data_IF_196641264096
#
_entry.id   IF_196641264096
#
_cell.length_a   1.000
_cell.length_b   1.000
_cell.length_c   1.000
_cell.angle_alpha   90.00
_cell.angle_beta   90.00
_cell.angle_gamma   90.00
#
_symmetry.space_group_name_H-M   'P 1'
#
loop_
_entity.id
_entity.type
_entity.pdbx_description
1 polymer ?
#
# COMPACT_ATOMS: atom_id res chain seq x y z
N UNK A 1 4.35 13.89 -7.99
CA UNK A 1 5.57 14.25 -8.07
C UNK A 1 6.48 12.95 -8.38
N UNK A 2 7.89 13.85 -8.82
CA UNK A 2 8.85 13.13 -9.55
C UNK A 2 9.45 11.90 -8.68
N UNK A 3 9.85 10.84 -9.17
CA UNK A 3 10.58 9.67 -8.50
C UNK A 3 12.22 10.43 -7.48
N UNK A 4 12.78 11.38 -8.51
CA UNK A 4 13.74 11.71 -8.39
C UNK A 4 13.80 12.72 -6.82
N UNK A 5 12.71 13.59 -7.36
CA UNK A 5 12.29 14.54 -6.07
C UNK A 5 11.78 13.41 -4.95
N UNK A 6 11.15 12.36 -5.18
CA UNK A 6 10.77 11.54 -3.83
C UNK A 6 12.25 10.65 -3.25
N UNK A 7 12.93 10.33 -4.19
CA UNK A 7 14.04 9.67 -3.63
C UNK A 7 14.98 11.39 -2.75
N UNK A 8 15.13 12.51 -3.17
CA UNK A 8 15.87 13.29 -2.60
C UNK A 8 14.89 13.64 -1.28
N UNK A 9 14.05 13.90 -1.13
CA UNK A 9 13.11 13.66 0.46
C UNK A 9 13.42 12.48 1.02
N UNK A 10 13.66 11.19 0.79
CA UNK A 10 13.35 10.09 1.90
C UNK A 10 14.91 9.55 2.33
N UNK A 11 15.95 10.37 1.41
CA UNK A 11 17.18 10.40 1.94
C UNK A 11 17.78 10.10 3.40
N UNK A 12 16.65 10.51 4.55
CA UNK A 12 16.94 10.35 5.74
C UNK A 12 16.72 8.97 6.31
N UNK A 13 16.03 8.29 5.73
CA UNK A 13 16.40 6.54 5.81
C UNK A 13 17.04 5.73 4.80
N UNK A 14 18.04 5.03 5.35
CA UNK A 14 19.06 4.18 4.41
C UNK A 14 18.43 2.97 4.16
N UNK A 15 17.66 2.95 3.18
CA UNK A 15 16.79 1.84 2.64
C UNK A 15 17.63 0.97 2.71
N UNK A 16 18.06 -0.33 3.47
CA UNK A 16 19.53 -1.12 3.22
C UNK A 16 19.36 -1.97 2.14
N UNK A 17 18.26 -1.55 0.94
CA UNK A 17 18.51 -2.76 -0.21
C UNK A 17 18.51 -2.54 -1.63
N UNK A 18 19.54 -0.86 -1.55
CA UNK A 18 19.96 -0.22 -2.87
C UNK A 18 21.19 -0.89 -3.35
N UNK A 19 20.82 -2.28 -4.19
CA UNK A 19 22.08 -2.30 -4.76
C UNK A 19 22.56 -2.15 -5.92
N UNK A 20 23.61 -1.50 -6.01
CA UNK A 20 24.91 -0.69 -6.78
C UNK A 20 24.19 -1.43 -8.89
N UNK A 21 23.42 -1.98 -8.88
CA UNK A 21 23.24 -2.90 -9.68
C UNK A 21 21.57 -3.57 -10.33
N UNK A 22 20.99 -2.24 -10.13
CA UNK A 22 19.21 -2.40 -10.61
C UNK A 22 19.12 -1.88 -11.56
N UNK A 23 19.14 -2.58 -13.34
CA UNK A 23 18.39 -2.08 -14.27
C UNK A 23 17.08 -2.86 -14.34
N UNK A 24 16.23 -2.39 -13.99
CA UNK A 24 14.80 -2.90 -14.07
C UNK A 24 14.48 -3.73 -15.86
N UNK A 25 13.99 -4.30 -15.36
CA UNK A 25 13.59 -5.08 -16.57
C UNK A 25 12.41 -4.92 -17.10
N UNK A 26 12.05 -4.40 -18.23
CA UNK A 26 10.85 -3.68 -19.43
C UNK A 26 9.51 -4.56 -18.40
N UNK A 27 9.12 -5.81 -18.18
CA UNK A 27 8.01 -5.78 -17.62
C UNK A 27 7.93 -5.73 -16.22
N UNK A 28 9.07 -5.63 -15.46
CA UNK A 28 8.49 -5.27 -14.47
C UNK A 28 7.86 -3.89 -13.92
N UNK A 29 8.18 -3.00 -14.76
CA UNK A 29 8.46 -1.83 -15.08
C UNK A 29 6.86 -1.69 -15.38
N UNK A 30 6.19 -2.39 -16.25
CA UNK A 30 5.01 -2.28 -17.11
C UNK A 30 3.53 -2.83 -15.94
N UNK A 31 4.27 -3.47 -15.11
CA UNK A 31 3.54 -4.50 -13.61
C UNK A 31 3.70 -3.73 -12.78
N UNK A 32 4.44 -2.92 -12.47
CA UNK A 32 4.79 -1.80 -11.25
C UNK A 32 4.04 -0.27 -11.64
N UNK A 33 3.98 -0.29 -12.95
CA UNK A 33 3.34 1.12 -13.42
C UNK A 33 1.46 0.78 -13.60
N UNK A 34 1.02 -0.58 -13.45
CA UNK A 34 -0.25 -1.26 -13.40
C UNK A 34 -0.64 -1.28 -11.72
N UNK A 35 0.38 -1.45 -10.86
CA UNK A 35 0.22 -1.19 -9.54
C UNK A 35 -0.34 -0.40 -9.00
N UNK A 36 0.80 0.88 -9.75
CA UNK A 36 0.76 2.28 -9.07
C UNK A 36 -0.76 3.15 -9.41
N UNK A 37 -0.74 2.80 -10.87
CA UNK A 37 -2.61 3.19 -11.02
C UNK A 37 -3.36 2.82 -10.63
N UNK A 38 -3.05 1.29 -10.01
CA UNK A 38 -4.24 0.74 -9.39
C UNK A 38 -4.62 1.76 -7.72
N UNK A 39 -3.18 1.40 -7.64
CA UNK A 39 -3.52 1.69 -5.33
C UNK A 39 -3.73 3.58 -5.62
N UNK A 40 -3.52 4.38 -7.07
CA UNK A 40 -3.78 5.50 -6.53
C UNK A 40 -5.49 6.13 -6.77
N UNK A 41 -6.11 5.17 -6.68
CA UNK A 41 -7.59 5.01 -6.91
C UNK A 41 -7.93 4.31 -5.79
N UNK A 42 -7.34 3.92 -5.14
CA UNK A 42 -7.50 3.45 -3.89
C UNK A 42 -7.27 4.25 -2.55
N UNK A 43 -8.16 5.37 -1.91
CA UNK A 43 -8.64 5.79 -1.07
C UNK A 43 -8.43 5.23 0.41
N UNK A 44 -8.89 4.21 0.63
CA UNK A 44 -8.16 3.54 1.79
C UNK A 44 -6.44 3.84 1.83
N UNK A 45 -5.97 4.31 1.35
CA UNK A 45 -4.66 4.17 1.65
C UNK A 45 -4.40 6.20 2.14
N UNK A 46 -5.06 6.28 2.02
CA UNK A 46 -5.03 8.48 1.81
C UNK A 46 -6.07 9.29 2.12
N UNK A 47 -7.28 8.25 2.81
CA UNK A 47 -8.20 9.09 2.64
C UNK A 47 -8.41 9.81 4.74
N UNK A 48 -8.93 10.83 4.92
CA UNK A 48 -9.40 11.47 6.53
C UNK A 48 -10.11 9.87 7.28
N UNK A 49 -9.67 10.07 8.34
CA UNK A 49 -10.79 8.70 8.94
C UNK A 49 -12.44 9.18 9.31
N UNK A 50 -12.94 10.45 9.30
CA UNK A 50 -14.07 11.34 8.93
C UNK A 50 -14.83 10.50 8.10
N UNK A 51 -14.01 10.64 7.16
CA UNK A 51 -14.55 10.12 5.82
C UNK A 51 -14.39 8.44 5.97
N UNK A 52 -14.24 7.68 6.42
CA UNK A 52 -14.31 6.69 6.50
C UNK A 52 -15.38 5.65 6.98
N UNK A 53 -15.83 4.56 6.12
CA UNK A 53 -16.27 3.82 6.63
C UNK A 53 -15.61 2.13 6.56
N UNK A 54 -16.04 1.31 7.49
CA UNK A 54 -14.95 0.23 7.51
C UNK A 54 -15.40 -0.96 6.43
N UNK A 55 -16.69 -0.95 6.31
CA UNK A 55 -17.22 -1.81 4.93
C UNK A 55 -16.27 -1.36 4.23
N UNK A 56 -16.15 -0.79 3.61
CA UNK A 56 -15.86 0.23 2.06
C UNK A 56 -13.93 -0.56 2.42
N UNK A 57 -13.07 0.24 3.69
CA UNK A 57 -11.81 0.27 3.78
C UNK A 57 -11.61 -1.26 3.60
N UNK A 58 -12.21 -2.24 4.03
CA UNK A 58 -12.44 -3.54 4.30
C UNK A 58 -12.38 -4.19 2.41
N UNK A 59 -13.56 -3.75 1.77
CA UNK A 59 -13.74 -4.52 0.54
C UNK A 59 -12.25 -3.69 -0.78
N UNK A 60 -11.83 -2.64 -0.08
CA UNK A 60 -10.55 -1.67 -0.94
C UNK A 60 -10.03 -2.69 -0.51
N UNK A 61 -9.27 -2.85 0.75
CA UNK A 61 -8.39 -4.17 0.85
C UNK A 61 -8.01 -5.41 -0.05
N UNK A 62 -9.32 -5.95 -0.05
CA UNK A 62 -9.69 -6.97 -0.48
C UNK A 62 -9.41 -6.97 -2.05
N UNK A 63 -10.01 -5.95 -2.63
CA UNK A 63 -9.71 -5.61 -4.02
C UNK A 63 -7.91 -5.32 -4.15
N UNK A 64 -7.23 -4.84 -3.44
CA UNK A 64 -6.00 -4.61 -3.66
C UNK A 64 -5.52 -6.21 -3.33
N UNK A 65 -5.51 -6.55 -2.40
CA UNK A 65 -5.12 -8.12 -2.42
C UNK A 65 -5.46 -9.40 -3.70
N UNK A 66 -6.62 -9.25 -4.28
CA UNK A 66 -6.68 -9.44 -5.55
C UNK A 66 -6.11 -9.41 -6.69
N UNK A 67 -6.21 -7.86 -7.10
CA UNK A 67 -5.52 -7.73 -7.76
C UNK A 67 -4.06 -7.81 -7.65
N UNK A 68 -2.81 -7.34 -6.63
CA UNK A 68 -1.56 -8.15 -6.45
C UNK A 68 -1.32 -9.44 -6.71
N UNK A 69 -2.77 -10.31 -6.05
CA UNK A 69 -2.35 -11.66 -6.58
C UNK A 69 -2.34 -12.02 -8.35
N UNK A 70 -2.94 -11.55 -8.71
CA UNK A 70 -3.28 -11.31 -10.05
C UNK A 70 -1.67 -10.89 -10.77
N UNK A 71 -0.94 -10.02 -10.27
CA UNK A 71 -0.42 -8.89 -10.97
C UNK A 71 1.12 -10.16 -10.63
N UNK A 72 0.99 -11.13 -9.29
CA UNK A 72 2.44 -11.55 -8.92
C UNK A 72 1.96 -12.89 -9.99
N UNK A 73 1.44 -13.58 -10.50
CA UNK A 73 0.94 -13.81 -11.04
C UNK A 73 2.35 -14.14 -12.84
N UNK A 74 2.03 -12.68 -12.86
CA UNK A 74 3.20 -12.27 -14.21
C UNK A 74 4.73 -11.71 -13.89
N UNK A 75 4.71 -11.81 -12.59
CA UNK A 75 6.30 -11.34 -12.14
C UNK A 75 7.23 -12.54 -12.28
N UNK A 76 8.48 -12.66 -12.41
CA UNK A 76 9.34 -13.56 -12.25
C UNK A 76 9.77 -13.68 -10.56
N UNK A 77 9.54 -14.93 -10.25
CA UNK A 77 9.44 -15.65 -8.76
C UNK A 77 10.78 -15.51 -8.11
N UNK A 78 11.33 -14.64 -6.73
CA UNK A 78 12.32 -14.10 -6.20
C UNK A 78 12.67 -13.06 -6.59
N UNK A 79 12.46 -12.37 -7.68
CA UNK A 79 12.78 -10.64 -7.80
C UNK A 79 12.43 -10.14 -6.63
N UNK A 80 12.77 -8.69 -7.01
CA UNK A 80 12.44 -7.73 -5.80
C UNK A 80 11.44 -7.35 -5.96
N UNK A 81 10.68 -7.19 -7.30
CA UNK A 81 9.34 -6.75 -7.55
C UNK A 81 8.46 -8.16 -6.44
N UNK A 82 8.71 -9.29 -7.03
CA UNK A 82 7.86 -10.48 -6.46
C UNK A 82 8.07 -10.34 -4.81
N UNK A 83 8.95 -9.76 -4.58
CA UNK A 83 9.21 -9.36 -2.96
C UNK A 83 8.63 -8.21 -1.91
N UNK A 84 8.07 -7.54 -2.95
CA UNK A 84 7.85 -6.20 -2.61
C UNK A 84 6.10 -6.23 -2.62
N UNK A 85 5.65 -6.91 -3.67
CA UNK A 85 4.12 -7.35 -4.13
C UNK A 85 3.48 -8.06 -3.19
N UNK A 86 4.35 -9.39 -2.88
CA UNK A 86 4.46 -10.23 -1.69
C UNK A 86 3.78 -9.83 -0.36
N UNK A 87 4.89 -8.51 -0.30
CA UNK A 87 5.05 -7.83 1.28
C UNK A 87 3.56 -7.06 1.55
N UNK A 88 3.52 -6.00 0.05
CA UNK A 88 2.18 -5.62 0.29
C UNK A 88 0.75 -5.91 0.26
N UNK A 89 1.02 -7.31 -0.24
CA UNK A 89 -0.51 -8.39 -0.05
C UNK A 89 -0.08 -8.84 1.10
N UNK A 90 0.78 -8.78 1.93
CA UNK A 90 0.99 -9.81 3.22
C UNK A 90 0.31 -8.74 4.50
N UNK A 91 0.70 -7.58 4.02
CA UNK A 91 0.17 -6.01 4.61
C UNK A 91 -1.58 -6.04 4.68
N UNK A 92 -2.03 -6.44 3.51
CA UNK A 92 -3.29 -6.54 3.68
C UNK A 92 -3.94 -7.65 4.11
N UNK A 93 -3.31 -8.92 4.13
CA UNK A 93 -3.51 -9.73 4.67
C UNK A 93 -4.05 -9.68 6.09
N UNK A 94 -2.91 -8.87 7.12
CA UNK A 94 -2.91 -8.80 8.35
C UNK A 94 -3.95 -7.91 8.51
N UNK A 95 -4.78 -6.78 8.26
CA UNK A 95 -5.92 -6.11 8.26
C UNK A 95 -7.25 -7.40 8.22
N UNK A 96 -7.05 -7.95 7.73
CA UNK A 96 -8.26 -9.23 7.55
C UNK A 96 -7.78 -10.14 8.68
N UNK A 97 -6.73 -10.35 8.97
CA UNK A 97 -6.73 -11.55 9.78
C UNK A 97 -7.21 -11.20 11.24
N UNK A 98 -7.24 -9.62 11.19
CA UNK A 98 -7.55 -8.98 12.27
C UNK A 98 -9.19 -8.77 12.57
N UNK A 99 -9.48 -8.54 11.39
CA UNK A 99 -10.86 -8.41 11.29
C UNK A 99 -11.61 -9.68 11.54
N UNK A 100 -11.00 -10.68 10.65
CA UNK A 100 -12.10 -11.84 10.88
C UNK A 100 -12.07 -12.56 12.31
N UNK A 101 -11.32 -12.24 12.99
CA UNK A 101 -11.64 -12.51 14.87
C UNK A 101 -13.04 -11.43 15.66
N UNK A 102 -12.75 -10.29 14.83
CA UNK A 102 -14.34 -10.11 15.89
C UNK A 102 -15.32 -9.25 14.75
N UNK A 103 -15.43 -9.97 13.72
CA UNK A 103 -16.09 -9.59 12.59
C UNK A 103 -17.01 -10.60 11.98
N UNK A 104 -17.94 -10.65 12.31
CA UNK A 104 -18.68 -11.61 11.34
C UNK A 104 -19.39 -10.44 10.68
N UNK A 105 -18.97 -10.15 9.35
CA UNK A 105 -19.29 -9.58 8.17
C UNK A 105 -20.78 -10.20 7.83
N UNK A 106 -21.93 -10.06 8.53
CA UNK A 106 -23.12 -10.30 7.99
C UNK A 106 -23.61 -8.82 7.05
N UNK A 107 -23.37 -9.12 6.36
CA UNK A 107 -24.32 -8.32 5.08
C UNK A 107 -25.65 -8.00 5.48
N UNK A 108 -25.76 -8.73 5.78
CA UNK A 108 -27.73 -8.58 5.95
C UNK A 108 -28.09 -8.52 7.45
N UNK A 109 -27.15 -8.16 8.52
CA UNK A 109 -27.85 -8.32 9.83
C UNK A 109 -26.76 -6.92 10.56
N UNK A 110 -26.34 -5.88 10.01
CA UNK A 110 -25.37 -5.18 10.86
C UNK A 110 -24.04 -5.29 11.85
N UNK A 111 -23.98 -6.37 11.61
CA UNK A 111 -22.41 -6.55 12.33
C UNK A 111 -22.13 -5.26 13.39
N UNK A 112 -22.32 -5.37 14.80
CA UNK A 112 -22.67 -3.95 15.29
C UNK A 112 -21.03 -3.96 15.70
N UNK A 113 -20.18 -2.63 15.02
CA UNK A 113 -19.01 -2.37 15.67
C UNK A 113 -18.77 -2.01 17.12
N UNK A 114 -18.31 -2.70 17.91
CA UNK A 114 -17.88 -1.86 19.25
C UNK A 114 -17.23 -0.71 19.24
N UNK A 115 -16.74 0.20 20.11
CA UNK A 115 -15.86 1.40 19.75
C UNK A 115 -14.47 0.53 20.03
N UNK A 116 -14.45 -0.57 20.64
CA UNK A 116 -13.11 -1.33 20.28
C UNK A 116 -12.40 -2.10 19.01
N UNK A 117 -13.49 -2.55 18.44
CA UNK A 117 -13.71 -3.47 17.50
C UNK A 117 -13.17 -1.99 16.14
N UNK A 118 -13.87 -0.80 16.02
CA UNK A 118 -13.06 0.15 15.73
C UNK A 118 -11.79 0.73 15.99
N UNK A 119 -11.28 0.63 16.42
CA UNK A 119 -10.11 1.51 17.00
C UNK A 119 -8.97 0.09 16.69
N UNK A 120 -9.54 -1.31 16.58
CA UNK A 120 -8.29 -2.15 16.59
C UNK A 120 -8.25 -1.96 14.88
N UNK A 121 -9.52 -2.00 14.64
CA UNK A 121 -9.67 -1.67 13.17
C UNK A 121 -8.79 -0.68 12.26
N UNK A 122 -9.23 0.60 12.91
CA UNK A 122 -8.06 1.63 11.85
C UNK A 122 -6.49 1.76 12.46
N UNK A 123 -6.79 0.86 13.44
CA UNK A 123 -5.15 0.84 13.77
C UNK A 123 -4.64 0.02 13.14
N UNK A 124 -4.91 -1.44 12.64
CA UNK A 124 -4.48 -2.34 11.96
C UNK A 124 -4.31 -1.62 10.43
N UNK A 125 -5.25 -0.76 9.96
CA UNK A 125 -5.49 0.68 8.79
C UNK A 125 -3.97 1.30 8.60
N UNK A 126 -3.84 1.68 10.10
CA UNK A 126 -2.61 2.99 9.72
C UNK A 126 -1.35 1.94 9.55
N UNK A 127 -1.66 0.71 10.20
CA UNK A 127 -0.02 -0.12 10.23
C UNK A 127 0.48 -0.48 9.27
N UNK A 128 -1.21 -0.76 8.14
CA UNK A 128 -1.09 -0.74 6.66
C UNK A 128 -0.61 0.35 6.14
N UNK A 129 -1.34 1.54 6.42
CA UNK A 129 -1.23 2.32 5.35
C UNK A 129 0.46 3.05 5.62
N UNK A 130 1.35 2.85 6.62
CA UNK A 130 3.27 2.42 6.81
C UNK A 130 3.63 1.86 6.00
N UNK A 131 2.95 0.23 6.56
CA UNK A 131 3.54 -0.84 5.43
C UNK A 131 4.00 -0.30 3.86
N UNK A 132 2.57 0.08 3.63
CA UNK A 132 2.26 0.19 1.75
C UNK A 132 2.69 1.61 1.52
N UNK A 133 3.18 2.48 2.08
CA UNK A 133 3.69 3.60 1.85
C UNK A 133 5.12 3.39 1.54
N UNK A 134 6.06 2.61 2.31
CA UNK A 134 6.72 2.07 2.48
C UNK A 134 7.84 1.42 1.14
N UNK A 135 6.90 0.33 0.98
CA UNK A 135 6.73 -0.70 -0.10
C UNK A 135 6.08 0.20 -1.20
N UNK A 136 5.78 1.41 -1.41
CA UNK A 136 5.09 2.08 -2.81
C UNK A 136 6.43 2.95 -3.13
N UNK A 137 6.71 3.35 -2.35
CA UNK A 137 8.45 4.70 -1.82
C UNK A 137 9.54 3.81 -2.56
N UNK A 138 9.43 2.25 -2.26
CA UNK A 138 10.37 1.47 -2.76
C UNK A 138 10.12 1.19 -4.60
N UNK A 139 8.94 0.98 -4.93
CA UNK A 139 8.09 0.39 -5.56
C UNK A 139 8.59 1.66 -6.90
N UNK A 140 8.35 2.83 -6.74
CA UNK A 140 8.41 3.68 -7.00
C UNK A 140 9.97 4.45 -7.35
N UNK A 141 11.06 4.27 -6.62
CA UNK A 141 12.50 4.51 -6.67
C UNK A 141 12.77 3.51 -7.48
N UNK A 142 12.57 2.48 -7.42
CA UNK A 142 12.96 1.33 -8.28
C UNK A 142 12.64 1.26 -9.55
N UNK A 143 11.52 2.20 -9.98
CA UNK A 143 11.26 1.79 -11.56
C UNK A 143 10.97 3.06 -12.44
N UNK A 144 11.54 4.39 -11.35
CA UNK A 144 11.41 4.90 -11.90
C UNK A 144 10.01 5.81 -11.88
N UNK A 145 9.45 5.92 -11.43
CA UNK A 145 7.76 5.66 -11.66
C UNK A 145 7.66 7.38 -11.23
N UNK A 146 6.42 7.74 -11.73
CA UNK A 146 5.93 8.96 -11.27
C UNK A 146 4.80 8.75 -10.27
N UNK A 147 4.03 9.46 -9.44
CA UNK A 147 3.06 8.96 -8.63
C UNK A 147 1.94 10.33 -8.29
N UNK A 148 0.46 10.43 -8.12
CA UNK A 148 -0.64 11.48 -7.95
C UNK A 148 -0.22 11.57 -6.21
N UNK A 149 -0.37 12.97 -6.13
CA UNK A 149 -0.10 13.55 -4.89
C UNK A 149 -0.94 13.14 -3.65
N UNK A 150 -2.53 12.31 -4.04
CA UNK A 150 -2.75 11.92 -2.84
C UNK A 150 -2.08 10.08 -2.18
N UNK A 151 -1.27 9.85 -3.28
CA UNK A 151 -0.74 8.70 -2.47
C UNK A 151 0.90 8.98 -1.66
N UNK A 152 1.12 10.29 -2.21
CA UNK A 152 1.92 11.04 -1.74
C UNK A 152 2.14 10.97 -0.35
N UNK A 153 0.65 10.96 0.31
CA UNK A 153 0.67 11.17 1.94
C UNK A 153 1.33 10.25 2.72
N UNK A 154 1.51 9.26 2.12
CA UNK A 154 1.28 7.79 3.16
C UNK A 154 3.12 7.77 2.39
N UNK A 155 3.87 8.29 2.14
CA UNK A 155 5.22 7.82 1.80
C UNK A 155 6.07 8.35 2.45
N UNK A 156 7.11 7.65 3.37
CA UNK A 156 8.02 8.07 4.37
C UNK A 156 8.97 9.56 3.64
N UNK A 157 8.52 10.56 3.30
CA UNK A 157 8.75 11.73 3.05
C UNK A 157 9.30 12.68 4.00
N UNK A 158 9.93 12.98 4.06
CA UNK A 158 10.93 14.00 5.45
C UNK A 158 10.26 15.47 5.33
N UNK A 159 8.93 16.41 5.91
CA UNK A 159 8.57 17.30 5.99
C UNK A 159 7.87 17.73 4.08
N UNK A 160 6.65 17.09 3.76
CA UNK A 160 5.75 18.12 3.55
C UNK A 160 4.99 18.79 4.40
N UNK A 161 5.65 20.23 4.55
CA UNK A 161 5.14 21.46 4.43
C UNK A 161 3.94 21.49 3.61
N UNK A 162 2.99 21.19 4.49
CA UNK A 162 1.03 21.26 3.95
C UNK A 162 1.16 22.78 3.95
N UNK A 163 1.11 23.20 2.74
CA UNK A 163 0.68 24.59 3.06
C UNK A 163 -0.51 24.85 2.61
#
# INVERSE_FOLDING_TARGET
MTYEELAGKITGISFPFFGISWAPVKPDIEIARKVINFLENKRVLFNSYELENPNHCMKSVIQIRDFLTIQLDEVDRGSELDGILRGMRSAGKRVMDTGAHNYQFDENNGGSFGPFDQIVFFSQLGIFRGIMGMLIAKLVIMHGLEIEDDLICILPVENLEIS
#
